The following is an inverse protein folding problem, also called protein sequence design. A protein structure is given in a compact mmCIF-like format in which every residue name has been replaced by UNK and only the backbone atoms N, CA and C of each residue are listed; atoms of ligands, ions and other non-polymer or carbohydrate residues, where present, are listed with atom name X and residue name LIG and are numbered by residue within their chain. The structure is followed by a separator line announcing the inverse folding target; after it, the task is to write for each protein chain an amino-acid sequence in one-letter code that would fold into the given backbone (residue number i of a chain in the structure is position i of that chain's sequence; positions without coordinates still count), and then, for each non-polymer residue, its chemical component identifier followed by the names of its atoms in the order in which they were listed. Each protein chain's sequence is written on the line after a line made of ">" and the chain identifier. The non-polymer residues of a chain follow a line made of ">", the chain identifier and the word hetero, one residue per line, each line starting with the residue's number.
data_IF_405220892449
#
_entry.id   IF_405220892449
#
_cell.length_a   1.000
_cell.length_b   1.000
_cell.length_c   1.000
_cell.angle_alpha   90.00
_cell.angle_beta   90.00
_cell.angle_gamma   90.00
#
_symmetry.space_group_name_H-M   'P 1'
#
loop_
_entity.id
_entity.type
_entity.pdbx_description
1 polymer ?
#
# COMPACT_ATOMS: atom_id res chain seq x y z
N UNK A 1 10.80 32.10 -10.63
CA UNK A 1 9.05 31.47 -11.23
C UNK A 1 8.68 30.24 -10.01
N UNK A 2 7.58 30.83 -9.83
CA UNK A 2 7.45 29.68 -8.64
C UNK A 2 6.91 28.91 -9.49
N UNK A 3 6.94 27.47 -9.10
CA UNK A 3 5.92 26.27 -9.11
C UNK A 3 6.11 25.07 -8.00
N UNK A 4 6.33 25.64 -6.96
CA UNK A 4 5.92 24.52 -6.03
C UNK A 4 4.41 23.94 -5.86
N UNK A 5 4.69 22.96 -6.84
CA UNK A 5 3.05 22.37 -6.63
C UNK A 5 3.20 20.93 -6.28
N UNK A 6 3.89 20.34 -5.97
CA UNK A 6 3.88 18.52 -5.63
C UNK A 6 3.75 18.45 -3.81
N UNK A 7 2.84 19.42 -3.20
CA UNK A 7 2.95 19.17 -1.52
C UNK A 7 1.56 18.75 -1.29
N UNK A 8 0.65 18.61 -1.37
CA UNK A 8 -0.94 18.35 -1.30
C UNK A 8 -1.15 16.89 -1.74
N UNK A 9 -0.85 16.18 -2.00
CA UNK A 9 -1.26 14.62 -2.31
C UNK A 9 -0.10 13.66 -1.09
N UNK A 10 1.16 14.34 -0.82
CA UNK A 10 2.50 13.54 -0.39
C UNK A 10 1.57 13.07 1.40
N UNK A 11 0.72 14.11 2.16
CA UNK A 11 0.06 14.68 3.74
C UNK A 11 -0.92 13.29 4.00
N UNK A 12 -1.06 12.97 2.74
CA UNK A 12 -2.62 12.37 3.62
C UNK A 12 -1.82 10.72 3.87
N UNK A 13 -1.49 10.03 2.96
CA UNK A 13 -0.25 8.51 2.85
C UNK A 13 -0.01 8.22 3.75
N UNK A 14 0.93 9.58 4.84
CA UNK A 14 1.70 8.96 5.87
C UNK A 14 1.43 7.89 6.43
N UNK A 15 0.25 7.70 6.83
CA UNK A 15 -0.11 6.43 7.71
C UNK A 15 -0.09 4.91 6.56
N UNK A 16 -0.77 5.17 6.05
CA UNK A 16 -0.82 4.05 4.58
C UNK A 16 0.87 3.76 4.72
N UNK A 17 1.62 4.88 4.36
CA UNK A 17 2.95 4.19 4.30
C UNK A 17 3.74 3.57 5.66
N UNK A 18 3.06 3.78 6.50
CA UNK A 18 3.59 3.51 7.66
C UNK A 18 3.57 2.01 8.04
N UNK A 19 1.58 2.18 7.55
CA UNK A 19 1.06 0.80 7.70
C UNK A 19 1.68 0.01 7.22
N UNK A 20 1.85 -0.33 5.16
CA UNK A 20 2.70 -0.68 4.24
C UNK A 20 4.34 -1.39 4.95
N UNK A 21 5.15 -0.09 5.48
CA UNK A 21 6.48 -0.78 5.54
C UNK A 21 6.79 -1.31 6.78
N UNK A 22 5.76 -0.73 7.80
CA UNK A 22 6.25 -1.28 9.04
C UNK A 22 5.65 -2.45 9.49
N UNK A 23 4.14 -2.28 9.46
CA UNK A 23 3.25 -3.51 9.33
C UNK A 23 3.35 -4.80 8.46
N UNK A 24 3.06 -4.51 7.50
CA UNK A 24 2.74 -5.52 6.30
C UNK A 24 4.17 -6.21 6.55
N UNK A 25 5.27 -5.84 6.20
CA UNK A 25 6.17 -7.08 6.13
C UNK A 25 5.94 -8.09 7.64
N UNK A 26 5.63 -7.04 8.86
CA UNK A 26 5.76 -8.64 9.81
C UNK A 26 4.17 -9.47 9.73
N UNK A 27 3.27 -9.33 9.29
CA UNK A 27 1.83 -10.21 9.11
C UNK A 27 1.82 -10.68 7.64
N UNK A 28 3.00 -10.20 6.68
CA UNK A 28 2.86 -10.84 5.15
C UNK A 28 2.27 -12.40 5.05
N UNK A 29 3.10 -13.35 5.95
CA UNK A 29 3.10 -14.58 5.47
C UNK A 29 1.93 -15.16 6.33
N UNK A 30 1.17 -14.55 7.09
CA UNK A 30 -0.25 -14.57 7.39
C UNK A 30 -1.69 -13.84 6.77
N UNK A 31 -1.34 -13.63 5.54
CA UNK A 31 -2.11 -12.74 5.00
C UNK A 31 -2.56 -13.60 3.61
N UNK A 32 -3.48 -14.56 3.55
CA UNK A 32 -4.10 -15.14 2.42
C UNK A 32 -5.08 -14.63 1.71
N UNK A 33 -5.45 -13.46 1.91
CA UNK A 33 -6.48 -12.38 0.96
C UNK A 33 -6.30 -11.06 1.62
N UNK A 34 -5.73 -10.48 0.19
CA UNK A 34 -6.05 -9.46 0.34
C UNK A 34 -6.93 -8.16 -0.90
N UNK A 35 -7.08 -7.17 -0.06
CA UNK A 35 -8.29 -5.59 -0.64
C UNK A 35 -7.11 -4.80 -0.42
N UNK A 36 -6.73 -4.37 -2.05
CA UNK A 36 -6.43 -3.15 -2.34
C UNK A 36 -7.15 -2.26 -2.77
N UNK A 37 -6.96 -0.81 -2.70
CA UNK A 37 -7.39 0.34 -3.47
C UNK A 37 -6.13 0.95 -4.29
N UNK A 38 -7.08 0.76 -6.04
CA UNK A 38 -6.00 1.45 -6.78
C UNK A 38 -4.82 2.06 -6.37
N UNK A 39 -5.28 3.39 -5.42
CA UNK A 39 -4.02 4.12 -5.21
C UNK A 39 -2.46 3.31 -3.98
N UNK A 40 -3.76 1.96 -3.43
CA UNK A 40 -2.07 1.65 -2.50
C UNK A 40 -1.47 0.70 -3.11
N UNK A 41 -1.75 0.09 -4.51
CA UNK A 41 -1.57 -1.09 -4.89
C UNK A 41 -0.15 -1.24 -5.07
N UNK A 42 0.66 -0.27 -5.67
CA UNK A 42 2.21 -0.21 -6.00
C UNK A 42 2.88 -0.23 -4.44
N UNK A 43 2.37 0.16 -3.67
CA UNK A 43 3.28 0.43 -2.41
C UNK A 43 2.98 -1.07 -1.43
N UNK A 44 1.53 -1.62 -1.44
CA UNK A 44 2.00 -3.32 -1.13
C UNK A 44 2.46 -4.23 -1.78
N UNK A 45 2.55 -4.13 -2.85
CA UNK A 45 3.05 -5.41 -3.68
C UNK A 45 4.32 -5.21 -4.04
N UNK A 46 5.05 -3.90 -3.79
CA UNK A 46 6.48 -3.44 -3.45
C UNK A 46 7.10 -4.23 -2.34
N UNK A 47 6.02 -4.45 -1.26
CA UNK A 47 6.98 -4.97 -0.03
C UNK A 47 6.59 -6.40 0.35
N UNK A 48 5.69 -7.11 -0.06
CA UNK A 48 5.69 -8.23 0.60
C UNK A 48 5.58 -9.48 -0.60
N UNK A 49 5.83 -10.07 0.01
CA UNK A 49 5.96 -11.91 -0.63
C UNK A 49 4.97 -12.60 0.29
N UNK A 50 4.39 -12.24 -0.23
CA UNK A 50 2.84 -12.86 0.72
C UNK A 50 2.59 -14.88 0.06
N UNK A 51 3.84 -15.26 1.02
CA UNK A 51 3.86 -16.97 0.64
C UNK A 51 2.02 -17.66 0.47
N UNK A 52 1.42 -17.15 1.38
CA UNK A 52 0.13 -17.66 1.99
C UNK A 52 -0.80 -17.05 0.86
N UNK A 53 -0.89 -16.12 0.26
CA UNK A 53 -1.96 -15.20 -0.71
C UNK A 53 -2.36 -15.70 -1.45
N UNK A 54 -3.96 -16.13 -1.31
CA UNK A 54 -4.08 -16.96 -2.69
C UNK A 54 -5.09 -16.63 -3.38
N UNK A 55 -5.41 -15.26 -2.90
CA UNK A 55 -6.23 -13.97 -3.15
C UNK A 55 -6.30 -12.63 -3.12
N UNK A 56 -6.70 -11.67 -4.51
CA UNK A 56 -6.12 -10.50 -4.58
C UNK A 56 -7.44 -10.12 -4.93
N UNK A 57 -7.71 -8.78 -4.25
CA UNK A 57 -8.83 -8.14 -5.34
C UNK A 57 -8.40 -6.78 -5.26
N UNK A 58 -8.49 -5.49 -6.40
CA UNK A 58 -8.52 -4.60 -6.58
C UNK A 58 -9.86 -3.94 -6.98
N UNK A 59 -10.02 -2.99 -5.73
CA UNK A 59 -11.48 -2.06 -6.14
C UNK A 59 -10.53 -0.53 -6.82
N UNK A 60 -11.25 -0.37 -7.78
CA UNK A 60 -11.42 0.58 -8.37
C UNK A 60 -12.32 1.63 -7.75
N UNK A 61 -11.80 2.74 -6.53
CA UNK A 61 -13.04 3.69 -6.07
C UNK A 61 -12.64 5.18 -6.60
#
# INVERSE_FOLDING_TARGET
>A
RISSNEDNNSRNNSILDRFCSDIVPRIQHNIECLTLDAFSTDRVVRIGNYSKLHKITLRNV
#
